data_IF_910135503868
#
_entry.id   IF_910135503868
#
_cell.length_a   1.000
_cell.length_b   1.000
_cell.length_c   1.000
_cell.angle_alpha   90.00
_cell.angle_beta   90.00
_cell.angle_gamma   90.00
#
_symmetry.space_group_name_H-M   'P 1'
#
loop_
_entity.id
_entity.type
_entity.pdbx_description
1 polymer ?
#
# COMPACT_ATOMS: atom_id res chain seq x y z
N UNK A 1 -25.34 -30.07 -26.42
CA UNK A 1 -24.58 -28.95 -25.45
C UNK A 1 -23.12 -28.37 -25.14
N UNK A 2 -22.48 -27.84 -25.14
CA UNK A 2 -21.23 -27.46 -24.47
C UNK A 2 -21.49 -26.53 -23.35
N UNK A 3 -21.36 -26.72 -22.42
CA UNK A 3 -21.83 -25.78 -21.39
C UNK A 3 -19.82 -25.80 -21.46
N UNK A 4 -18.90 -25.24 -22.15
CA UNK A 4 -18.23 -24.89 -21.98
C UNK A 4 -17.89 -23.80 -20.66
N UNK A 5 -17.09 -23.80 -19.41
CA UNK A 5 -16.27 -23.58 -18.81
C UNK A 5 -16.51 -21.92 -18.64
N UNK A 6 -18.06 -21.06 -18.20
CA UNK A 6 -18.09 -19.54 -18.64
C UNK A 6 -17.81 -18.76 -17.10
N UNK A 7 -17.68 -19.96 -16.10
CA UNK A 7 -16.57 -19.88 -14.99
C UNK A 7 -15.10 -19.94 -14.66
N UNK A 8 -15.19 -20.54 -15.66
CA UNK A 8 -13.11 -20.70 -15.50
C UNK A 8 -12.59 -19.53 -15.84
N UNK A 9 -12.83 -18.28 -17.03
CA UNK A 9 -12.54 -17.06 -17.69
C UNK A 9 -12.75 -16.09 -16.76
N UNK A 10 -14.40 -16.15 -15.84
CA UNK A 10 -14.18 -15.11 -14.87
C UNK A 10 -13.02 -14.78 -13.43
N UNK A 11 -12.79 -16.37 -13.34
CA UNK A 11 -11.55 -16.56 -12.15
C UNK A 11 -10.35 -15.83 -13.01
N UNK A 12 -9.68 -15.84 -14.07
CA UNK A 12 -8.50 -15.05 -14.39
C UNK A 12 -8.46 -13.47 -14.55
N UNK A 13 -9.45 -12.80 -15.16
CA UNK A 13 -10.10 -11.47 -14.47
C UNK A 13 -9.73 -11.22 -13.19
N UNK A 14 -10.51 -12.44 -12.07
CA UNK A 14 -10.59 -12.07 -11.26
C UNK A 14 -9.52 -12.03 -10.16
N UNK A 15 -8.40 -13.03 -10.55
CA UNK A 15 -6.96 -13.04 -10.29
C UNK A 15 -6.26 -12.22 -10.81
N UNK A 16 -6.34 -11.29 -12.05
CA UNK A 16 -5.32 -9.85 -12.19
C UNK A 16 -6.64 -8.75 -11.17
N UNK A 17 -7.45 -9.15 -10.91
CA UNK A 17 -8.30 -8.02 -9.90
C UNK A 17 -8.29 -7.90 -8.54
N UNK A 18 -8.06 -9.13 -8.12
CA UNK A 18 -8.62 -9.64 -6.35
C UNK A 18 -6.80 -9.49 -5.90
N UNK A 19 -5.78 -8.45 -6.40
CA UNK A 19 -4.54 -8.24 -5.48
C UNK A 19 -4.75 -6.80 -5.13
N UNK A 20 -5.84 -6.04 -4.65
CA UNK A 20 -5.96 -5.28 -3.60
C UNK A 20 -6.18 -6.57 -2.16
N UNK A 21 -5.06 -7.51 -1.96
CA UNK A 21 -5.52 -8.01 -0.35
C UNK A 21 -4.78 -6.23 0.19
N UNK A 22 -5.90 -5.97 1.20
CA UNK A 22 -5.89 -5.53 2.29
C UNK A 22 -4.51 -4.64 2.37
N UNK A 23 -3.88 -4.07 1.81
CA UNK A 23 -2.02 -3.56 1.99
C UNK A 23 -1.55 -3.38 3.04
N UNK A 24 -2.40 -3.20 4.42
CA UNK A 24 -1.72 -3.50 5.82
C UNK A 24 -1.34 -4.13 6.07
N UNK A 25 -1.03 -5.67 5.27
CA UNK A 25 -0.24 -6.54 5.92
C UNK A 25 1.24 -6.21 5.63
N UNK A 26 2.15 -5.61 4.63
CA UNK A 26 3.48 -5.66 3.70
C UNK A 26 3.80 -3.83 4.07
N UNK A 27 3.39 -2.84 4.00
CA UNK A 27 3.44 -1.76 4.40
C UNK A 27 4.35 -1.12 5.80
N UNK A 28 5.01 -2.53 6.47
CA UNK A 28 5.36 -1.47 8.14
C UNK A 28 7.22 -1.41 7.31
N UNK A 29 7.76 -1.74 6.51
CA UNK A 29 9.14 -1.45 6.08
C UNK A 29 9.49 -0.47 5.14
N UNK A 30 8.22 -0.43 4.29
CA UNK A 30 8.68 0.41 3.08
C UNK A 30 8.30 2.37 3.12
N UNK A 31 9.08 3.12 3.13
CA UNK A 31 9.06 4.73 3.29
C UNK A 31 7.19 4.83 2.35
N UNK A 32 6.87 6.03 3.12
CA UNK A 32 5.61 6.29 2.06
C UNK A 32 5.63 6.70 0.65
N UNK A 33 6.81 7.55 0.45
CA UNK A 33 7.11 7.65 -1.08
C UNK A 33 6.88 6.34 -1.73
N UNK A 34 8.13 5.76 -1.59
CA UNK A 34 8.17 4.38 -2.34
C UNK A 34 6.61 3.29 -2.22
N UNK A 35 5.92 3.36 -1.55
CA UNK A 35 4.99 2.93 -1.31
C UNK A 35 4.02 4.03 -2.74
N UNK A 36 3.84 5.07 -2.18
CA UNK A 36 2.97 6.01 -3.06
C UNK A 36 3.55 5.87 -4.81
N UNK A 37 4.81 5.36 -4.88
CA UNK A 37 5.35 5.32 -6.52
C UNK A 37 4.52 4.14 -6.67
N UNK A 38 4.86 3.16 -6.04
CA UNK A 38 4.21 1.56 -6.69
C UNK A 38 2.65 1.90 -6.67
N UNK A 39 2.01 2.67 -5.84
CA UNK A 39 0.35 2.53 -5.97
C UNK A 39 0.34 3.58 -7.35
N UNK A 40 0.29 4.06 -7.49
CA UNK A 40 0.70 5.32 -8.74
C UNK A 40 1.07 4.13 -9.89
N UNK A 41 1.82 3.63 -10.02
CA UNK A 41 2.45 2.90 -11.11
C UNK A 41 1.40 1.75 -11.52
N UNK A 42 0.77 0.88 -10.39
CA UNK A 42 -0.44 -0.10 -10.81
C UNK A 42 -1.36 0.29 -10.90
N UNK A 43 -2.10 1.88 -10.37
CA UNK A 43 -3.09 2.27 -11.07
C UNK A 43 -2.51 3.11 -12.94
N UNK A 44 -1.52 3.28 -12.89
CA UNK A 44 -1.23 3.74 -14.40
C UNK A 44 -1.35 2.62 -15.47
N UNK A 45 -0.79 1.08 -14.76
CA UNK A 45 -0.77 -0.05 -15.68
C UNK A 45 -2.11 -0.54 -15.74
N UNK A 46 -2.99 -0.52 -14.73
CA UNK A 46 -4.54 -0.54 -14.59
C UNK A 46 -5.07 -0.02 -15.82
N UNK A 47 -5.05 1.23 -15.51
CA UNK A 47 -5.74 2.23 -17.06
C UNK A 47 -4.81 1.26 -17.93
N UNK A 48 -4.19 0.85 -18.85
CA UNK A 48 -3.67 0.72 -19.82
C UNK A 48 -4.04 -0.54 -20.01
N UNK A 49 -4.48 -1.49 -19.22
CA UNK A 49 -4.73 -2.41 -19.18
C UNK A 49 -6.16 -2.68 -19.77
N UNK A 50 -7.04 -1.61 -19.40
CA UNK A 50 -8.30 -1.55 -19.84
C UNK A 50 -8.39 -1.12 -21.10
N UNK A 51 -7.54 0.26 -21.70
CA UNK A 51 -7.57 0.35 -22.92
C UNK A 51 -7.14 -0.51 -24.04
N UNK A 52 -5.79 -1.57 -23.60
CA UNK A 52 -5.29 -2.80 -24.52
C UNK A 52 -7.15 -3.45 -24.52
N UNK A 53 -7.29 -3.50 -23.13
CA UNK A 53 -8.57 -4.80 -23.95
C UNK A 53 -9.54 -4.78 -24.96
N UNK A 54 -10.14 -3.23 -24.45
CA UNK A 54 -10.79 -2.34 -25.17
C UNK A 54 -10.48 -2.12 -26.83
N UNK A 55 -8.85 -2.07 -27.26
CA UNK A 55 -8.28 -2.34 -28.51
C UNK A 55 -8.23 -3.37 -29.10
N UNK A 56 -7.98 -4.41 -28.26
CA UNK A 56 -7.91 -5.95 -28.95
C UNK A 56 -9.37 -6.40 -29.13
N UNK A 57 -10.52 -6.05 -28.66
CA UNK A 57 -11.92 -6.23 -28.89
C UNK A 57 -12.08 -5.20 -30.34
N UNK A 58 -11.86 -4.10 -30.19
CA UNK A 58 -11.97 -3.24 -31.60
C UNK A 58 -11.32 -4.04 -32.49
N UNK A 59 -10.70 -4.54 -32.18
CA UNK A 59 -9.46 -5.26 -33.95
C UNK A 59 -9.84 -6.39 -34.20
N UNK A 60 -10.84 -7.41 -33.39
CA UNK A 60 -11.96 -8.04 -33.42
C UNK A 60 -13.44 -7.55 -34.03
N UNK A 61 -13.10 -7.78 -35.35
CA UNK A 61 -14.16 -7.68 -36.39
C UNK A 61 -16.09 -8.21 -36.06
N UNK A 62 -15.28 -9.56 -35.21
CA UNK A 62 -16.59 -10.73 -35.10
C UNK A 62 -17.13 -10.31 -33.70
N UNK A 63 -16.22 -10.02 -32.68
CA UNK A 63 -16.39 -9.92 -31.15
C UNK A 63 -17.36 -8.15 -31.41
N UNK A 64 -16.79 -7.13 -32.21
CA UNK A 64 -17.75 -6.17 -32.31
C UNK A 64 -19.26 -6.26 -33.22
N UNK A 65 -19.07 -7.07 -33.80
CA UNK A 65 -20.49 -7.23 -34.31
C UNK A 65 -21.38 -7.85 -33.04
N UNK A 66 -20.66 -8.84 -32.66
CA UNK A 66 -21.56 -9.76 -31.68
C UNK A 66 -21.77 -8.63 -30.28
N UNK A 67 -21.12 -7.72 -30.02
CA UNK A 67 -21.50 -6.54 -28.92
C UNK A 67 -22.61 -5.70 -29.55
N UNK A 68 -22.58 -5.33 -30.29
CA UNK A 68 -23.58 -4.45 -31.86
C UNK A 68 -24.46 -5.17 -31.79
N UNK A 69 -24.95 -6.49 -31.97
CA UNK A 69 -26.25 -7.15 -32.08
C UNK A 69 -26.66 -7.44 -31.33
N UNK A 70 -26.01 -7.14 -29.83
CA UNK A 70 -26.75 -7.42 -28.45
C UNK A 70 -27.19 -6.43 -28.13
N UNK A 71 -26.70 -5.00 -28.79
CA UNK A 71 -27.06 -3.71 -28.33
C UNK A 71 -26.48 -3.10 -27.16
N UNK A 72 -25.36 -3.67 -26.83
CA UNK A 72 -24.08 -3.44 -25.91
C UNK A 72 -23.03 -2.46 -25.89
N UNK A 73 -23.25 -2.04 -27.17
CA UNK A 73 -21.72 -0.84 -27.66
C UNK A 73 -22.20 0.27 -26.83
N UNK A 74 -22.61 1.29 -26.43
CA UNK A 74 -23.08 2.05 -25.85
C UNK A 74 -22.76 1.73 -24.24
N UNK A 75 -22.99 0.93 -23.68
CA UNK A 75 -21.97 0.53 -22.06
C UNK A 75 -20.77 0.03 -22.32
N UNK A 76 -20.19 -1.26 -23.80
CA UNK A 76 -18.75 -1.04 -23.65
C UNK A 76 -18.54 0.21 -23.89
N UNK A 77 -19.22 1.14 -24.64
CA UNK A 77 -17.86 2.41 -24.59
C UNK A 77 -18.14 3.22 -23.50
N UNK A 78 -19.24 3.47 -22.41
CA UNK A 78 -19.10 4.09 -21.73
C UNK A 78 -18.47 3.46 -20.72
N UNK A 79 -17.86 2.31 -20.45
CA UNK A 79 -17.08 1.64 -19.21
C UNK A 79 -15.53 2.31 -19.45
N UNK A 80 -15.39 2.27 -21.15
CA UNK A 80 -14.27 3.23 -21.61
C UNK A 80 -14.01 4.26 -21.36
N UNK A 81 -15.22 5.51 -21.49
CA UNK A 81 -15.21 6.57 -21.17
C UNK A 81 -14.69 6.97 -20.10
N UNK A 82 -14.98 6.25 -18.90
CA UNK A 82 -14.49 6.58 -17.67
C UNK A 82 -12.80 6.26 -17.43
N UNK A 83 -12.08 5.87 -18.27
CA UNK A 83 -10.71 5.10 -18.37
C UNK A 83 -9.79 6.31 -19.03
N UNK A 84 -10.61 7.04 -19.64
CA UNK A 84 -9.35 8.05 -20.77
C UNK A 84 -9.86 9.61 -20.39
N UNK A 85 -8.71 10.11 -21.26
CA UNK A 85 -8.37 11.87 -20.59
C UNK A 85 -9.33 12.31 -22.11
N UNK A 86 -9.70 13.27 -21.93
CA UNK A 86 -10.31 14.67 -22.95
C UNK A 86 -9.64 14.09 -23.89
N UNK A 87 -10.48 13.87 -25.19
CA UNK A 87 -9.87 14.30 -26.39
C UNK A 87 -9.45 13.01 -27.45
N UNK A 88 -9.32 12.14 -25.97
CA UNK A 88 -9.39 10.49 -26.54
C UNK A 88 -10.48 9.86 -27.31
N UNK A 89 -10.27 9.56 -28.59
CA UNK A 89 -11.16 8.97 -29.49
C UNK A 89 -11.94 7.29 -28.90
N UNK A 90 -12.97 7.95 -28.83
CA UNK A 90 -14.05 6.15 -28.42
C UNK A 90 -14.84 6.30 -28.97
N UNK A 91 -15.07 4.96 -29.74
CA UNK A 91 -16.12 4.64 -30.84
C UNK A 91 -16.67 5.73 -31.87
N UNK A 92 -15.38 6.56 -32.53
CA UNK A 92 -15.06 7.30 -33.45
C UNK A 92 -15.12 9.05 -32.66
N UNK A 93 -15.30 9.06 -31.92
CA UNK A 93 -16.09 10.22 -30.92
C UNK A 93 -14.94 10.89 -30.34
N UNK A 94 -14.21 11.55 -30.03
CA UNK A 94 -13.49 12.27 -29.28
C UNK A 94 -14.38 12.32 -27.93
N UNK A 95 -14.02 12.27 -26.41
CA UNK A 95 -14.10 11.96 -25.37
C UNK A 95 -14.66 13.48 -24.88
N UNK A 96 -15.24 13.93 -24.13
CA UNK A 96 -15.57 15.45 -24.25
C UNK A 96 -15.64 15.74 -22.95
N UNK A 97 -15.02 14.79 -21.91
CA UNK A 97 -14.07 15.55 -20.96
C UNK A 97 -13.33 14.30 -20.25
N UNK A 98 -12.38 14.76 -19.08
CA UNK A 98 -11.69 13.14 -18.55
C UNK A 98 -12.61 12.40 -18.00
N UNK A 99 -11.83 11.25 -18.03
CA UNK A 99 -13.36 10.01 -17.46
C UNK A 99 -12.98 10.35 -15.88
N UNK A 100 -13.43 9.94 -14.82
CA UNK A 100 -13.51 9.92 -13.22
C UNK A 100 -12.22 9.34 -13.04
N UNK A 101 -12.16 8.11 -13.32
CA UNK A 101 -10.88 6.95 -13.14
C UNK A 101 -9.76 8.10 -13.72
N UNK A 102 -9.68 8.49 -15.35
CA UNK A 102 -8.60 9.15 -15.68
C UNK A 102 -8.28 10.32 -14.46
N UNK A 103 -9.00 11.04 -14.39
CA UNK A 103 -8.90 12.41 -12.66
C UNK A 103 -7.82 12.09 -11.77
N UNK A 104 -8.57 10.73 -11.34
CA UNK A 104 -7.87 10.34 -9.90
C UNK A 104 -6.50 9.78 -10.52
N UNK A 105 -6.47 8.63 -11.60
CA UNK A 105 -4.95 9.01 -11.35
C UNK A 105 -4.01 9.78 -11.98
N UNK A 106 -4.50 10.78 -12.91
CA UNK A 106 -3.47 12.25 -12.73
C UNK A 106 -3.29 12.84 -11.48
N UNK A 107 -4.73 12.92 -11.23
CA UNK A 107 -4.56 13.70 -9.13
C UNK A 107 -3.89 12.78 -8.57
N UNK A 108 -3.58 11.42 -8.99
CA UNK A 108 -2.28 10.82 -8.21
C UNK A 108 -0.66 10.98 -8.59
N UNK A 109 -0.08 11.19 -9.68
CA UNK A 109 0.41 11.52 -10.64
C UNK A 109 1.04 13.01 -9.94
N UNK A 110 -0.42 13.92 -9.69
CA UNK A 110 0.56 15.22 -9.23
C UNK A 110 0.32 15.15 -8.00
N UNK A 111 0.21 15.00 -7.18
CA UNK A 111 0.18 14.29 -5.74
C UNK A 111 2.02 13.82 -5.59
N UNK A 112 1.83 12.95 -5.77
CA UNK A 112 3.28 12.36 -5.85
C UNK A 112 4.32 13.11 -6.70
N UNK A 113 4.06 14.10 -7.67
CA UNK A 113 5.29 15.08 -8.10
C UNK A 113 5.84 15.99 -7.49
N UNK A 114 4.26 16.76 -6.26
CA UNK A 114 4.73 17.30 -5.33
C UNK A 114 4.71 16.76 -3.58
N UNK A 115 5.49 15.79 -3.95
CA UNK A 115 5.75 15.00 -2.65
C UNK A 115 4.37 14.70 -1.83
N UNK A 116 3.08 14.68 -2.13
CA UNK A 116 2.18 14.71 -1.47
C UNK A 116 1.73 13.13 -0.98
N UNK A 117 3.19 12.65 -0.70
CA UNK A 117 2.92 10.41 -0.78
C UNK A 117 0.99 9.71 -0.08
N UNK A 118 0.32 10.44 0.80
CA UNK A 118 -0.33 10.02 1.29
C UNK A 118 -1.93 10.42 0.50
N UNK A 119 -1.81 11.61 0.01
CA UNK A 119 -2.76 11.68 -1.33
C UNK A 119 -2.87 11.17 -2.79
N UNK A 120 -1.22 10.95 -2.63
CA UNK A 120 -1.13 9.94 -3.88
C UNK A 120 -1.74 8.57 -4.05
N UNK A 121 -1.76 8.17 -2.53
CA UNK A 121 -2.38 6.99 -2.62
C UNK A 121 -3.31 6.71 -2.35
N UNK A 122 -4.31 8.13 -2.03
CA UNK A 122 -5.82 7.82 -1.83
C UNK A 122 -6.21 7.87 -3.09
N UNK A 123 -5.54 9.28 -4.33
CA UNK A 123 -6.54 9.50 -5.39
C UNK A 123 -6.12 8.08 -6.09
N UNK A 124 -4.75 7.23 -6.28
CA UNK A 124 -4.51 6.03 -6.94
C UNK A 124 -5.66 5.00 -6.79
N UNK A 125 -5.99 4.95 -5.45
CA UNK A 125 -7.04 4.00 -4.88
C UNK A 125 -8.00 4.02 -5.72
N UNK A 126 -8.98 5.31 -5.67
CA UNK A 126 -9.99 5.95 -6.19
C UNK A 126 -9.94 5.67 -7.70
N UNK A 127 -8.88 6.02 -8.13
CA UNK A 127 -8.44 5.18 -9.83
C UNK A 127 -8.48 3.61 -10.05
N UNK A 128 -8.10 3.13 -9.47
CA UNK A 128 -7.75 1.47 -9.46
C UNK A 128 -9.32 0.86 -9.25
N UNK A 129 -10.29 1.46 -8.41
CA UNK A 129 -11.74 1.21 -7.89
C UNK A 129 -12.21 1.21 -9.21
N UNK A 130 -12.12 2.06 -10.40
CA UNK A 130 -12.88 2.88 -11.37
C UNK A 130 -12.26 1.99 -12.00
N UNK A 131 -10.98 1.72 -12.49
CA UNK A 131 -10.58 0.65 -13.59
C UNK A 131 -11.07 -0.69 -13.61
N UNK A 132 -11.05 -1.42 -12.49
CA UNK A 132 -11.42 -2.44 -11.89
C UNK A 132 -12.99 -2.99 -12.30
N UNK A 133 -13.92 -1.60 -12.05
CA UNK A 133 -15.12 -1.78 -12.00
C UNK A 133 -15.56 -1.99 -13.80
N UNK A 134 -14.48 -1.24 -14.48
CA UNK A 134 -14.38 -0.89 -16.12
C UNK A 134 -14.06 -2.77 -16.59
N UNK A 135 -13.29 -2.69 -15.99
CA UNK A 135 -12.92 -4.00 -16.65
C UNK A 135 -13.89 -5.17 -16.46
N UNK A 136 -14.49 -4.99 -14.58
CA UNK A 136 -15.46 -5.95 -14.72
C UNK A 136 -16.60 -6.28 -15.65
N UNK A 137 -17.23 -4.46 -15.89
CA UNK A 137 -18.00 -4.08 -17.11
C UNK A 137 -17.95 -5.32 -18.26
N UNK A 138 -16.66 -4.58 -19.00
CA UNK A 138 -16.54 -5.04 -20.49
C UNK A 138 -16.42 -6.64 -20.34
N UNK A 139 -16.13 -7.47 -19.21
CA UNK A 139 -16.06 -8.88 -19.12
C UNK A 139 -17.52 -9.33 -18.85
N UNK A 140 -18.32 -8.56 -18.29
CA UNK A 140 -19.76 -9.37 -18.71
C UNK A 140 -20.37 -8.84 -19.82
N UNK A 141 -20.21 -7.47 -20.46
CA UNK A 141 -20.56 -7.35 -22.05
C UNK A 141 -20.12 -8.41 -22.66
N UNK A 142 -18.91 -8.71 -22.58
CA UNK A 142 -18.56 -9.75 -23.51
C UNK A 142 -18.97 -10.73 -23.46
N UNK A 143 -19.29 -11.65 -22.81
CA UNK A 143 -19.79 -12.55 -21.50
C UNK A 143 -21.41 -12.55 -22.37
N UNK A 144 -21.78 -11.33 -22.22
CA UNK A 144 -23.49 -11.25 -22.75
C UNK A 144 -23.51 -11.38 -24.08
N UNK A 145 -22.88 -10.38 -25.23
CA UNK A 145 -22.49 -10.61 -26.50
C UNK A 145 -22.48 -12.21 -26.93
N UNK A 146 -21.79 -12.94 -25.91
CA UNK A 146 -21.46 -14.44 -26.25
C UNK A 146 -20.03 -14.16 -27.23
N UNK A 147 -18.74 -13.52 -26.84
CA UNK A 147 -17.59 -13.42 -27.21
C UNK A 147 -16.84 -14.21 -26.93
N UNK A 148 -16.73 -15.35 -27.90
CA UNK A 148 -15.31 -16.21 -27.18
C UNK A 148 -14.20 -15.28 -26.47
N UNK A 149 -13.40 -14.90 -25.15
CA UNK A 149 -12.71 -13.99 -24.76
C UNK A 149 -11.34 -14.98 -24.44
N UNK A 150 -11.50 -15.62 -24.67
CA UNK A 150 -10.30 -17.05 -24.93
C UNK A 150 -9.26 -16.62 -25.90
N UNK A 151 -10.17 -16.55 -26.97
CA UNK A 151 -9.36 -16.28 -27.95
C UNK A 151 -8.77 -14.69 -28.76
N UNK A 152 -8.83 -14.15 -28.00
CA UNK A 152 -8.75 -12.38 -28.20
C UNK A 152 -7.37 -12.33 -27.86
N UNK A 153 -6.97 -12.38 -26.13
CA UNK A 153 -6.06 -12.43 -24.98
C UNK A 153 -5.28 -13.81 -24.27
N UNK A 154 -5.48 -14.86 -25.17
CA UNK A 154 -5.11 -16.11 -24.13
C UNK A 154 -3.42 -15.95 -23.69
N UNK A 155 -2.38 -15.40 -24.95
CA UNK A 155 -1.71 -16.06 -24.85
C UNK A 155 -0.44 -15.21 -23.89
N UNK A 156 -0.91 -13.60 -24.26
CA UNK A 156 -0.07 -12.41 -23.54
C UNK A 156 -0.59 -12.37 -22.02
N UNK A 157 -1.80 -12.35 -21.93
CA UNK A 157 -2.45 -11.93 -20.71
C UNK A 157 -2.01 -13.18 -20.06
N UNK A 158 -1.98 -14.39 -20.21
CA UNK A 158 -1.46 -15.43 -18.86
C UNK A 158 -0.17 -15.09 -18.96
N UNK A 159 1.26 -15.18 -19.77
CA UNK A 159 2.33 -15.01 -19.36
C UNK A 159 2.90 -13.60 -19.02
N UNK A 160 2.01 -12.28 -18.63
CA UNK A 160 1.82 -11.48 -17.81
C UNK A 160 1.47 -11.78 -16.24
N UNK A 161 0.38 -12.59 -16.31
CA UNK A 161 -0.19 -12.90 -15.38
C UNK A 161 1.36 -13.98 -14.75
N UNK A 162 1.93 -14.95 -15.18
CA UNK A 162 2.56 -15.48 -15.00
C UNK A 162 3.94 -14.82 -14.29
N UNK A 163 4.30 -14.03 -15.17
CA UNK A 163 5.45 -12.77 -14.75
C UNK A 163 5.22 -12.51 -13.59
N UNK A 164 3.81 -11.80 -13.42
CA UNK A 164 3.69 -11.23 -11.87
C UNK A 164 3.61 -12.05 -10.55
N UNK A 165 3.09 -13.65 -10.95
CA UNK A 165 3.31 -14.42 -9.75
C UNK A 165 4.41 -14.85 -9.05
N UNK A 166 5.48 -14.88 -10.42
CA UNK A 166 6.76 -14.91 -10.32
C UNK A 166 7.78 -13.68 -9.62
N UNK A 167 7.34 -12.32 -9.71
CA UNK A 167 7.84 -11.32 -9.58
C UNK A 167 7.25 -11.15 -7.22
N UNK A 168 5.86 -12.06 -7.33
CA UNK A 168 5.24 -11.67 -6.10
C UNK A 168 6.08 -12.86 -5.21
N UNK A 169 6.49 -13.98 -5.95
CA UNK A 169 7.47 -15.12 -4.88
C UNK A 169 8.89 -14.32 -4.78
N UNK A 170 9.39 -13.85 -5.41
CA UNK A 170 10.39 -12.94 -5.47
C UNK A 170 10.60 -12.27 -4.00
N UNK A 171 9.17 -11.35 -4.06
CA UNK A 171 8.90 -10.72 -2.93
C UNK A 171 8.60 -10.91 -1.67
N UNK A 172 7.40 -12.29 -1.67
CA UNK A 172 7.54 -12.99 -0.53
C UNK A 172 8.80 -14.29 0.07
N UNK A 173 9.39 -14.30 -1.15
CA UNK A 173 11.32 -14.85 -0.28
C UNK A 173 11.54 -14.01 0.60
N UNK A 174 11.96 -12.89 -0.01
CA UNK A 174 12.79 -11.70 0.75
C UNK A 174 12.41 -11.42 2.07
N UNK A 175 11.09 -12.14 2.34
CA UNK A 175 10.55 -11.49 3.80
C UNK A 175 10.69 -12.68 4.63
N UNK A 176 11.13 -13.83 4.06
CA UNK A 176 10.58 -15.60 4.72
C UNK A 176 11.95 -15.56 5.07
N UNK A 177 12.51 -15.19 6.33
CA UNK A 177 13.74 -15.39 6.10
C UNK A 177 14.15 -16.65 7.21
N UNK A 178 13.98 -18.27 6.23
CA UNK A 178 14.43 -19.24 6.79
C UNK A 178 13.04 -19.99 7.27
N UNK A 179 12.06 -19.79 6.74
CA UNK A 179 10.36 -20.31 7.07
C UNK A 179 10.36 -21.69 6.22
N UNK A 180 9.39 -22.86 6.91
CA UNK A 180 8.54 -23.50 6.25
C UNK A 180 7.76 -23.09 5.14
N UNK A 181 7.31 -21.70 5.08
CA UNK A 181 6.68 -21.07 4.09
C UNK A 181 6.80 -20.94 2.97
N UNK A 182 8.79 -21.00 3.00
CA UNK A 182 9.58 -21.12 1.27
C UNK A 182 9.25 -22.75 0.86
N UNK A 183 8.98 -23.74 1.03
CA UNK A 183 9.19 -24.94 0.42
C UNK A 183 7.57 -25.35 -0.16
N UNK A 184 6.47 -23.87 -0.33
CA UNK A 184 4.97 -23.69 -0.54
C UNK A 184 5.57 -22.68 -1.50
N UNK A 185 6.72 -21.99 -1.59
CA UNK A 185 6.99 -20.62 -2.43
C UNK A 185 7.89 -21.87 -3.43
N UNK A 186 8.89 -22.29 -3.40
CA UNK A 186 9.43 -23.27 -4.29
C UNK A 186 7.87 -24.54 -5.14
N UNK A 187 7.28 -24.95 -4.23
CA UNK A 187 6.18 -25.38 -4.78
C UNK A 187 5.51 -24.40 -5.87
N UNK A 188 5.37 -23.57 -5.19
CA UNK A 188 4.38 -22.52 -6.49
C UNK A 188 5.13 -22.15 -7.94
N UNK A 189 6.88 -22.08 -7.53
CA UNK A 189 7.66 -21.61 -8.72
C UNK A 189 7.54 -22.76 -9.83
N UNK A 190 7.77 -24.10 -9.15
CA UNK A 190 7.57 -25.22 -9.92
C UNK A 190 6.04 -25.34 -10.91
N UNK A 191 4.96 -25.11 -10.38
CA UNK A 191 4.08 -24.82 -11.18
C UNK A 191 3.42 -23.53 -12.22
N UNK A 192 4.64 -22.28 -11.84
CA UNK A 192 4.56 -21.47 -12.76
C UNK A 192 5.57 -21.29 -14.08
N UNK A 193 6.53 -22.70 -13.67
CA UNK A 193 7.41 -23.09 -14.99
C UNK A 193 6.76 -23.80 -15.49
N UNK A 194 6.31 -24.84 -14.97
CA UNK A 194 5.18 -25.68 -15.84
C UNK A 194 3.81 -24.82 -16.53
N UNK A 195 3.45 -24.09 -16.08
CA UNK A 195 2.27 -22.71 -16.65
C UNK A 195 3.08 -22.30 -17.72
N UNK A 196 4.76 -21.86 -17.67
CA UNK A 196 5.40 -21.17 -19.03
C UNK A 196 5.44 -22.29 -20.29
N UNK A 197 5.61 -23.40 -19.40
CA UNK A 197 6.21 -24.16 -20.55
C UNK A 197 4.94 -24.91 -21.74
N UNK A 198 4.03 -24.77 -21.05
CA UNK A 198 2.57 -24.92 -21.46
C UNK A 198 2.15 -24.29 -22.43
N UNK A 199 2.21 -22.62 -22.13
CA UNK A 199 2.67 -21.49 -22.42
C UNK A 199 3.11 -21.58 -24.04
N UNK A 200 4.13 -22.01 -23.43
CA UNK A 200 4.57 -22.02 -24.89
C UNK A 200 4.65 -23.50 -26.00
N UNK A 201 4.13 -24.13 -25.51
CA UNK A 201 3.88 -25.13 -26.05
C UNK A 201 1.90 -24.84 -27.03
N UNK A 202 1.54 -23.43 -26.46
CA UNK A 202 0.26 -22.85 -27.16
C UNK A 202 -1.03 -23.96 -26.69
N UNK A 203 -0.53 -24.85 -25.41
CA UNK A 203 -1.58 -25.37 -24.27
C UNK A 203 -2.29 -24.35 -23.24
N UNK A 204 -2.94 -23.69 -23.80
CA UNK A 204 -3.77 -22.70 -23.40
C UNK A 204 -4.39 -23.03 -21.56
N UNK A 205 -4.86 -24.20 -22.00
CA UNK A 205 -6.13 -24.78 -20.70
C UNK A 205 -5.00 -25.03 -19.92
N UNK A 206 -3.84 -26.25 -19.97
CA UNK A 206 -3.29 -26.60 -18.88
C UNK A 206 -2.64 -25.48 -18.35
N UNK A 207 -1.88 -24.79 -18.70
CA UNK A 207 -1.02 -23.01 -18.69
C UNK A 207 -2.05 -22.30 -17.58
N UNK A 208 -3.66 -21.99 -17.95
CA UNK A 208 -4.57 -21.81 -17.29
C UNK A 208 -4.40 -22.51 -15.76
N UNK A 209 -4.42 -24.06 -15.74
CA UNK A 209 -4.43 -24.74 -14.32
C UNK A 209 -3.51 -24.24 -13.82
N UNK A 210 -2.12 -24.43 -14.25
CA UNK A 210 -1.02 -24.81 -13.56
C UNK A 210 -0.65 -23.31 -13.08
N UNK A 211 -0.95 -22.21 -13.63
CA UNK A 211 -1.36 -20.91 -12.98
C UNK A 211 -2.02 -20.51 -11.86
N UNK A 212 -3.33 -21.53 -12.15
CA UNK A 212 -4.44 -21.40 -10.46
C UNK A 212 -3.62 -21.74 -9.60
N UNK A 213 -3.58 -23.21 -9.77
CA UNK A 213 -2.34 -23.86 -8.39
C UNK A 213 -1.49 -23.07 -7.81
N UNK A 214 -0.64 -22.57 -8.82
CA UNK A 214 0.65 -21.98 -8.46
C UNK A 214 -0.02 -20.31 -7.56
N UNK A 215 -0.98 -19.93 -8.18
CA UNK A 215 -1.57 -18.85 -6.98
C UNK A 215 -2.40 -19.29 -5.57
N UNK A 216 -3.47 -20.48 -5.93
CA UNK A 216 -3.26 -20.92 -4.82
C UNK A 216 -2.63 -21.13 -3.11
N UNK A 217 -1.21 -21.60 -3.83
CA UNK A 217 -0.24 -21.75 -2.96
C UNK A 217 0.56 -20.37 -2.67
N UNK A 218 0.45 -19.17 -3.42
CA UNK A 218 0.85 -18.42 -3.16
C UNK A 218 0.23 -17.44 -2.11
N UNK A 219 -1.19 -17.58 -2.24
CA UNK A 219 -2.20 -16.89 -1.05
C UNK A 219 -2.41 -17.60 -0.22
N UNK A 220 -1.96 -19.21 -0.14
CA UNK A 220 -1.95 -19.82 1.83
C UNK A 220 -0.85 -19.15 2.14
N UNK A 221 0.32 -18.82 1.66
CA UNK A 221 1.26 -18.29 2.29
C UNK A 221 1.24 -16.76 2.60
N UNK A 222 0.67 -16.30 2.01
CA UNK A 222 -0.13 -14.95 2.44
C UNK A 222 -0.62 -14.78 3.84
N UNK A 223 -1.98 -15.93 3.58
CA UNK A 223 -2.72 -16.27 4.83
C UNK A 223 -1.37 -16.40 5.76
N UNK A 224 -0.62 -17.20 5.92
CA UNK A 224 0.36 -18.20 7.27
C UNK A 224 1.12 -16.90 7.50
N UNK A 225 1.47 -15.59 6.49
CA UNK A 225 2.05 -14.66 6.72
C UNK A 225 1.23 -13.34 7.65
N UNK A 226 -0.22 -13.64 7.47
CA UNK A 226 -0.78 -12.70 7.92
C UNK A 226 -1.36 -13.30 9.81
N UNK A 227 -1.27 -14.30 9.47
CA UNK A 227 -1.59 -15.17 10.80
C UNK A 227 -0.67 -14.73 11.75
N UNK A 228 0.87 -15.31 11.65
CA UNK A 228 2.08 -14.69 12.20
C UNK A 228 2.47 -13.29 12.53
N UNK A 229 1.79 -12.78 11.43
CA UNK A 229 1.80 -10.81 11.95
C UNK A 229 0.64 -11.11 13.17
N UNK A 230 -0.15 -11.87 12.89
CA UNK A 230 -0.97 -11.26 13.94
C UNK A 230 -0.81 -12.05 15.42
N UNK A 231 -0.47 -13.21 15.49
CA UNK A 231 0.16 -13.78 16.74
C UNK A 231 1.53 -13.01 17.50
N UNK A 232 2.12 -12.35 16.64
CA UNK A 232 3.53 -11.69 16.81
C UNK A 232 3.06 -9.70 17.51
N UNK A 233 1.68 -9.54 17.32
CA UNK A 233 1.44 -8.24 17.45
C UNK A 233 1.01 -7.87 18.56
N UNK A 234 0.52 -8.62 19.30
CA UNK A 234 0.08 -8.37 21.20
C UNK A 234 2.00 -8.37 21.68
N UNK A 235 2.94 -8.97 21.34
CA UNK A 235 4.21 -8.83 21.78
C UNK A 235 5.01 -7.77 21.65
N UNK A 236 4.70 -7.23 19.93
CA UNK A 236 5.11 -5.59 19.61
C UNK A 236 4.63 -4.80 20.35
N UNK A 237 2.83 -4.57 20.04
CA UNK A 237 2.69 -3.91 20.98
C UNK A 237 2.85 -3.42 22.37
N UNK A 238 3.32 -4.31 23.32
CA UNK A 238 3.90 -4.42 24.38
C UNK A 238 5.38 -3.67 24.90
N UNK A 239 6.02 -4.68 23.67
CA UNK A 239 7.63 -3.88 23.70
C UNK A 239 7.16 -2.14 23.52
N UNK A 240 6.92 -1.49 22.26
CA UNK A 240 6.72 -0.51 22.16
C UNK A 240 5.64 1.00 23.55
N UNK A 241 4.88 0.07 24.19
CA UNK A 241 4.57 0.75 25.29
C UNK A 241 5.38 0.45 26.52
N UNK A 242 5.93 -0.85 26.38
CA UNK A 242 7.06 -0.33 27.72
C UNK A 242 8.35 0.03 27.00
N UNK A 243 8.23 0.59 25.74
CA UNK A 243 9.18 2.03 25.70
C UNK A 243 8.98 3.46 25.89
N UNK A 244 7.85 3.37 25.62
CA UNK A 244 6.67 4.87 25.95
C UNK A 244 6.54 4.99 27.29
N UNK A 245 6.66 3.77 28.62
CA UNK A 245 7.05 3.86 29.26
C UNK A 245 7.78 4.44 30.17
N UNK A 246 8.76 3.97 29.29
CA UNK A 246 10.54 4.39 29.62
C UNK A 246 10.36 5.90 29.29
N UNK A 247 9.95 6.54 28.24
CA UNK A 247 9.88 7.92 27.70
C UNK A 247 9.17 8.66 29.06
N UNK A 248 7.89 7.90 29.28
CA UNK A 248 7.28 9.29 30.34
C UNK A 248 8.30 9.53 31.59
N UNK A 249 9.29 8.49 32.16
CA UNK A 249 10.13 8.45 33.10
C UNK A 249 11.16 9.08 32.48
N UNK A 250 11.97 9.01 31.46
CA UNK A 250 12.53 10.04 30.96
C UNK A 250 12.31 11.57 31.10
N UNK A 251 10.86 11.81 30.56
CA UNK A 251 10.16 13.28 30.79
C UNK A 251 10.34 13.55 31.82
N UNK A 252 9.87 13.21 32.83
CA UNK A 252 9.91 13.43 34.33
C UNK A 252 10.90 13.35 35.00
N UNK A 253 12.20 13.29 34.70
CA UNK A 253 13.21 12.79 35.30
C UNK A 253 14.00 14.08 34.40
N UNK A 254 13.60 14.26 32.98
CA UNK A 254 14.21 15.92 32.36
C UNK A 254 13.62 17.16 32.86
N UNK A 255 12.23 17.32 32.90
CA UNK A 255 11.40 18.46 34.23
C UNK A 255 11.72 18.24 35.66
N UNK A 256 12.26 17.79 36.11
CA UNK A 256 12.65 17.54 37.66
C UNK A 256 14.54 18.02 37.30
N UNK A 257 15.09 17.87 36.33
CA UNK A 257 16.37 18.61 35.70
C UNK A 257 16.23 19.87 35.62
N UNK A 258 15.18 20.40 34.76
CA UNK A 258 15.14 21.45 34.36
C UNK A 258 14.69 22.37 35.32
N UNK A 259 13.71 21.93 36.41
CA UNK A 259 13.31 22.96 37.71
C UNK A 259 15.37 23.33 38.32
N UNK A 260 16.12 22.21 38.14
CA UNK A 260 16.85 22.54 38.90
C UNK A 260 18.03 23.92 38.37
N UNK A 261 18.00 23.85 37.00
CA UNK A 261 18.77 24.49 35.70
C UNK A 261 17.53 26.01 35.67
N UNK A 262 16.67 26.61 36.77
CA UNK A 262 16.06 27.59 37.38
C UNK A 262 15.03 27.80 35.59
N UNK A 263 14.59 26.92 34.84
CA UNK A 263 13.95 26.79 33.87
C UNK A 263 12.23 26.93 33.87
N UNK A 264 11.54 27.62 33.92
CA UNK A 264 9.98 27.34 34.24
C UNK A 264 9.47 26.21 32.80
N UNK A 265 9.50 24.90 33.71
CA UNK A 265 8.29 23.83 32.99
C UNK A 265 7.06 23.93 32.49
N UNK A 266 6.33 24.57 33.65
CA UNK A 266 4.76 24.84 33.75
C UNK A 266 4.28 26.02 32.66
N UNK A 267 5.68 27.03 32.04
CA UNK A 267 5.11 28.11 31.48
C UNK A 267 6.32 27.20 29.78
N UNK A 268 6.65 26.53 29.78
CA UNK A 268 7.36 25.85 28.58
C UNK A 268 6.09 24.51 28.50
N UNK A 269 4.92 23.84 28.97
CA UNK A 269 4.37 22.87 28.92
C UNK A 269 3.09 23.78 28.49
N UNK A 270 2.73 25.20 29.08
CA UNK A 270 1.62 25.62 28.33
C UNK A 270 1.51 26.35 27.20
N UNK A 271 3.06 26.49 26.73
CA UNK A 271 2.89 26.97 25.37
C UNK A 271 3.05 25.21 24.75
N UNK A 272 2.98 23.97 25.08
CA UNK A 272 2.75 22.75 23.96
C UNK A 272 1.02 22.42 24.18
N UNK A 273 0.52 23.26 25.22
CA UNK A 273 -1.30 23.39 25.36
C UNK A 273 -1.45 22.53 26.78
N UNK A 274 -0.66 22.21 27.70
CA UNK A 274 -0.44 21.20 28.61
C UNK A 274 -0.26 22.85 29.88
N UNK A 275 -1.67 22.37 31.02
CA UNK A 275 -1.58 23.63 31.95
C UNK A 275 0.02 23.04 32.99
N UNK A 276 0.56 22.10 33.29
CA UNK A 276 1.41 21.58 34.02
C UNK A 276 1.85 20.30 33.99
N UNK A 277 2.99 19.78 34.67
CA UNK A 277 3.73 18.51 34.38
C UNK A 277 2.41 17.39 34.99
N UNK A 278 1.64 17.89 35.70
CA UNK A 278 1.06 16.07 35.84
C UNK A 278 0.29 16.38 35.21
N UNK A 279 -0.42 17.23 34.19
CA UNK A 279 -1.38 16.98 33.17
C UNK A 279 -0.91 16.54 32.43
N UNK A 280 0.34 16.97 32.38
CA UNK A 280 1.15 16.28 30.88
C UNK A 280 1.42 14.84 31.50
N UNK A 281 2.00 14.32 32.31
CA UNK A 281 2.06 13.05 32.82
C UNK A 281 0.80 12.12 33.05
N UNK A 282 -0.46 12.63 33.13
CA UNK A 282 -1.79 12.39 33.08
C UNK A 282 -2.25 11.88 31.67
N UNK A 283 -1.83 13.01 30.86
CA UNK A 283 -2.69 12.50 29.88
C UNK A 283 -1.78 11.75 29.05
N UNK A 284 -0.21 11.97 29.14
CA UNK A 284 0.97 10.61 28.25
C UNK A 284 0.46 9.39 29.03
N UNK A 285 0.07 9.27 30.19
CA UNK A 285 -0.21 7.59 30.54
C UNK A 285 -1.83 7.81 30.37
N UNK A 286 -2.43 8.10 30.30
CA UNK A 286 -4.31 7.59 29.57
C UNK A 286 -3.41 6.79 28.21
N UNK A 287 -3.14 7.87 27.31
CA UNK A 287 -2.70 7.36 25.88
C UNK A 287 -2.35 6.11 25.99
N UNK A 288 -1.57 5.78 26.80
CA UNK A 288 -0.44 4.29 26.94
C UNK A 288 -1.85 3.17 27.43
N UNK A 289 -2.49 3.70 28.50
CA UNK A 289 -3.63 2.55 29.07
C UNK A 289 -4.70 2.47 27.93
N UNK A 290 -5.05 3.77 27.21
CA UNK A 290 -5.94 3.52 25.60
C UNK A 290 -5.39 2.91 25.24
N UNK A 291 -4.19 2.33 24.47
CA UNK A 291 -3.25 1.50 23.50
C UNK A 291 -3.13 0.73 23.99
N UNK A 292 -3.55 -0.01 25.23
CA UNK A 292 -2.69 -1.25 26.26
C UNK A 292 -4.40 -1.57 26.32
N UNK A 293 -5.38 -0.87 26.36
CA UNK A 293 -6.86 -1.74 26.40
C UNK A 293 -7.29 -1.61 25.02
N UNK A 294 -6.86 -1.17 23.77
CA UNK A 294 -7.48 -1.49 22.76
C UNK A 294 -8.25 -2.91 22.65
N UNK A 295 -9.00 -2.95 21.60
CA UNK A 295 -9.93 -3.98 21.62
C UNK A 295 -9.41 -4.56 20.46
N UNK A 296 -9.21 -3.41 19.59
CA UNK A 296 -8.56 -3.63 18.09
C UNK A 296 -7.36 -3.32 17.51
N UNK A 297 -6.66 -4.25 16.89
CA UNK A 297 -5.02 -4.03 16.80
C UNK A 297 -4.71 -2.27 15.94
N UNK A 298 -6.21 -2.14 15.22
CA UNK A 298 -6.35 -0.60 14.24
C UNK A 298 -5.81 0.62 15.05
N UNK A 299 -7.05 0.11 16.58
CA UNK A 299 -7.12 1.08 17.19
C UNK A 299 -6.11 1.28 17.92
N UNK A 300 -4.92 0.12 18.45
CA UNK A 300 -4.13 -0.06 19.20
C UNK A 300 -2.79 0.49 18.59
N UNK A 301 -2.54 0.55 17.32
CA UNK A 301 -1.54 0.93 16.39
C UNK A 301 -1.96 2.51 16.07
N UNK A 302 -3.12 2.97 16.07
CA UNK A 302 -3.10 4.53 16.08
C UNK A 302 -2.80 5.26 16.91
N UNK A 303 -3.14 4.60 18.70
CA UNK A 303 -2.99 4.97 19.72
C UNK A 303 -1.01 5.27 19.82
N UNK A 304 -0.34 4.07 19.64
CA UNK A 304 1.48 3.77 19.73
C UNK A 304 1.49 4.88 18.35
N UNK A 305 0.99 5.79 17.33
CA UNK A 305 1.38 6.46 16.20
C UNK A 305 1.18 7.86 16.92
N UNK A 306 -0.19 8.41 17.95
CA UNK A 306 -0.19 9.19 18.40
C UNK A 306 0.49 9.02 19.76
N UNK A 307 1.24 7.93 20.40
CA UNK A 307 2.30 8.36 21.50
C UNK A 307 3.46 8.69 20.67
N UNK A 308 3.91 7.88 19.85
CA UNK A 308 5.18 8.56 18.89
C UNK A 308 5.74 9.65 18.57
N UNK A 309 4.18 10.37 17.74
CA UNK A 309 4.21 11.69 17.36
C UNK A 309 4.59 12.50 18.91
N UNK A 310 3.73 12.71 19.72
CA UNK A 310 4.01 13.00 21.18
C UNK A 310 5.27 12.91 21.37
N UNK A 311 6.15 12.39 21.72
CA UNK A 311 7.35 12.09 22.09
C UNK A 311 8.38 12.57 21.38
N UNK A 312 8.13 12.42 19.96
CA UNK A 312 9.10 13.21 19.18
C UNK A 312 8.52 15.04 19.30
N UNK A 313 7.49 15.28 19.12
CA UNK A 313 7.35 16.92 19.80
C UNK A 313 7.89 17.28 20.60
N UNK A 314 7.57 16.37 21.65
CA UNK A 314 7.72 17.14 22.81
C UNK A 314 9.12 17.09 23.19
N UNK A 315 10.00 15.96 22.69
CA UNK A 315 11.12 15.60 22.35
C UNK A 315 12.26 16.42 22.18
N UNK A 316 11.76 17.43 20.95
CA UNK A 316 12.13 18.83 20.02
C UNK A 316 11.95 19.59 20.47
N UNK A 317 10.76 20.16 20.88
CA UNK A 317 10.35 21.17 21.96
C UNK A 317 11.30 21.57 23.02
N UNK A 318 11.46 20.17 24.13
CA UNK A 318 12.67 20.42 25.26
C UNK A 318 14.02 20.64 24.69
N UNK A 319 14.30 19.66 23.67
CA UNK A 319 15.85 20.30 23.26
C UNK A 319 16.14 21.68 23.02
N UNK A 320 15.12 21.81 21.94
CA UNK A 320 15.17 23.47 21.87
C UNK A 320 14.93 24.60 22.92
N UNK A 321 14.41 24.47 23.81
CA UNK A 321 14.37 25.02 24.86
C UNK A 321 15.24 25.16 26.05
N UNK A 322 15.76 24.47 26.24
CA UNK A 322 17.06 23.72 26.54
C UNK A 322 18.35 24.58 25.90
N UNK A 323 18.17 24.50 24.73
CA UNK A 323 19.56 25.12 23.56
C UNK A 323 19.57 26.71 23.92
N UNK A 324 18.02 26.99 23.83
CA UNK A 324 17.90 28.70 24.34
C UNK A 324 18.31 29.08 25.64
N UNK A 325 17.94 28.60 26.52
CA UNK A 325 18.78 28.62 28.35
C UNK A 325 20.06 28.78 28.09
N UNK A 326 20.66 27.80 27.93
CA UNK A 326 22.15 27.15 28.02
C UNK A 326 22.96 28.47 26.61
N UNK A 327 22.32 28.63 25.48
CA UNK A 327 22.87 29.80 24.44
C UNK A 327 22.63 31.06 25.03
N UNK A 328 21.81 31.58 26.18
CA UNK A 328 21.50 32.88 26.00
C UNK A 328 22.49 33.03 27.48
N UNK A 329 22.94 32.05 29.06
CA UNK A 329 23.93 32.41 29.44
C UNK A 329 25.11 32.49 29.12
N UNK A 330 25.75 32.23 28.00
CA UNK A 330 26.69 31.93 27.55
C UNK A 330 27.20 33.25 26.89
N UNK A 331 27.22 34.27 26.85
CA UNK A 331 27.58 35.53 26.15
C UNK A 331 28.31 36.39 27.24
N UNK A 332 28.48 36.05 28.56
CA UNK A 332 29.89 36.88 28.96
C UNK A 332 30.74 35.69 29.93
N UNK A 333 31.93 35.01 29.16
CA UNK A 333 32.82 34.33 29.88
C UNK A 333 33.82 34.60 28.45
N UNK A 334 34.87 35.90 28.89
CA UNK A 334 36.24 35.75 27.69
C UNK A 334 37.20 34.43 28.48
N UNK A 335 36.56 33.63 27.72
CA UNK A 335 38.04 32.36 28.49
C UNK A 335 38.30 31.64 27.03
N UNK A 336 39.67 31.85 26.58
CA UNK A 336 40.26 30.88 25.83
C UNK A 336 40.59 29.68 26.44
N UNK A 337 39.84 28.10 25.75
CA UNK A 337 39.89 27.07 26.03
C UNK A 337 39.68 26.36 24.81
N UNK A 338 40.90 25.95 24.35
CA UNK A 338 41.03 24.71 23.42
C UNK A 338 40.97 23.26 24.35
N UNK A 339 39.73 22.38 23.52
CA UNK A 339 39.24 21.05 23.87
C UNK A 339 38.33 20.49 23.11
N UNK A 340 39.39 20.03 22.72
CA UNK A 340 39.31 18.30 21.87
C UNK A 340 38.24 17.37 23.08
N UNK A 341 37.17 16.99 21.95
CA UNK A 341 35.97 15.74 22.22
C UNK A 341 35.32 15.17 21.89
N UNK A 342 35.26 14.65 20.72
CA UNK A 342 34.66 13.18 19.54
C UNK A 342 34.32 12.22 21.04
N UNK A 343 32.24 12.16 20.78
CA UNK A 343 31.80 10.83 21.02
C UNK A 343 30.93 10.90 19.83
N UNK A 344 30.77 9.91 19.00
CA UNK A 344 31.16 8.42 19.89
C UNK A 344 29.47 7.72 19.74
N UNK A 345 29.10 7.69 18.15
CA UNK A 345 27.94 7.06 17.86
C UNK A 345 27.50 5.51 17.96
N UNK A 346 27.00 5.13 19.59
CA UNK A 346 26.39 4.00 19.21
C UNK A 346 25.52 3.19 18.55
N UNK A 347 25.29 2.72 17.34
CA UNK A 347 24.28 2.09 17.27
C UNK A 347 23.79 1.05 17.86
N UNK A 348 22.45 0.40 18.37
CA UNK A 348 22.19 -0.97 18.85
C UNK A 348 20.93 -1.02 18.09
N UNK A 349 20.51 -2.44 17.93
CA UNK A 349 20.38 -3.02 17.02
C UNK A 349 18.72 -2.88 16.39
#
# INVERSE_FOLDING_TARGET
MKTTNKIAIAMIIVTIIAFAAPASAYFTTQTIETKAERIVDIAAEAQERVTDIVAAVEANATAMLQITDAELTDEFYGNLSLCVQAGTMVNGEAASADGEGWTYLNEAQLALQAGEYEEAIEYAREALEIFRDALRSIHVILCEADVEFGQILDPQILQEAIDRSQDRITELRALLKDTELLDKLDDAEDWLTDAQDQLDLEEIEAAKESLREANALISEVCQDLKQIAQELNPGRIKGYLDEAYQYRERFRERFGNAWNEEIDVDKFLQAAGYQNEEEFMTQFQEMINKAQDSENIDEAIQNLQDIGQMIQKMDSDLTQEFGRHRGGQGQDMPGKGNGFGNMGGGNSP
#
